data_IF_950317745339
#
_entry.id   IF_950317745339
#
_cell.length_a   1.000
_cell.length_b   1.000
_cell.length_c   1.000
_cell.angle_alpha   90.00
_cell.angle_beta   90.00
_cell.angle_gamma   90.00
#
_symmetry.space_group_name_H-M   'P 1'
#
loop_
_entity.id
_entity.type
_entity.pdbx_description
1 polymer ?
#
# COMPACT_ATOMS: atom_id res chain seq x y z
N UNK A 1 -22.42 24.03 -35.80
CA UNK A 1 -21.18 23.22 -36.23
C UNK A 1 -20.27 24.19 -37.76
N UNK A 2 -18.95 24.45 -37.49
CA UNK A 2 -18.30 25.19 -37.94
C UNK A 2 -16.91 24.56 -38.58
N UNK A 3 -17.00 23.99 -39.75
CA UNK A 3 -15.63 23.56 -40.58
C UNK A 3 -14.67 24.43 -40.30
N UNK A 4 -13.30 23.96 -39.50
CA UNK A 4 -12.07 24.52 -40.31
C UNK A 4 -11.52 23.70 -41.75
N UNK A 5 -10.85 24.31 -42.47
CA UNK A 5 -10.85 23.96 -44.35
C UNK A 5 -9.33 23.07 -44.56
N UNK A 6 -8.83 22.57 -43.43
CA UNK A 6 -7.48 21.84 -43.61
C UNK A 6 -7.41 20.07 -43.01
N UNK A 7 -8.36 19.98 -43.02
CA UNK A 7 -8.52 18.63 -42.83
C UNK A 7 -8.16 17.86 -41.23
N UNK A 8 -7.83 18.65 -40.45
CA UNK A 8 -6.79 18.56 -39.31
C UNK A 8 -7.58 17.96 -37.79
N UNK A 9 -7.94 16.81 -37.42
CA UNK A 9 -8.93 17.34 -36.29
C UNK A 9 -7.78 17.55 -35.32
N UNK A 10 -7.57 18.90 -34.87
CA UNK A 10 -6.75 18.82 -33.51
C UNK A 10 -7.93 18.64 -32.18
N UNK A 11 -7.54 17.08 -31.97
CA UNK A 11 -7.89 16.88 -30.51
C UNK A 11 -7.63 18.25 -29.58
N UNK A 12 -8.61 18.82 -28.25
CA UNK A 12 -8.67 19.65 -27.37
C UNK A 12 -7.74 18.67 -26.96
N UNK A 13 -6.54 19.43 -25.99
CA UNK A 13 -6.34 18.75 -24.76
C UNK A 13 -6.88 18.27 -23.97
N UNK A 14 -7.11 17.05 -23.66
CA UNK A 14 -7.70 16.53 -22.80
C UNK A 14 -7.33 16.86 -21.34
N UNK A 15 -8.79 17.81 -21.01
CA UNK A 15 -8.28 17.63 -19.49
C UNK A 15 -7.94 16.79 -18.53
N UNK A 16 -6.25 17.01 -18.23
CA UNK A 16 -6.21 16.22 -17.10
C UNK A 16 -6.48 16.72 -15.61
N UNK A 17 -8.12 17.06 -15.98
CA UNK A 17 -8.76 17.51 -14.52
C UNK A 17 -9.59 16.22 -13.83
N UNK A 18 -8.54 15.28 -12.84
CA UNK A 18 -9.25 14.54 -12.30
C UNK A 18 -8.19 13.53 -11.77
N UNK A 19 -6.37 13.81 -12.36
CA UNK A 19 -5.78 12.96 -11.62
C UNK A 19 -4.80 13.53 -10.29
N UNK A 20 -5.24 15.15 -10.21
CA UNK A 20 -4.55 15.94 -9.17
C UNK A 20 -5.28 15.40 -8.12
N UNK A 21 -7.07 16.04 -7.92
CA UNK A 21 -7.65 15.38 -7.07
C UNK A 21 -7.98 14.35 -6.16
N UNK A 22 -7.18 13.31 -7.09
CA UNK A 22 -7.01 11.81 -6.36
C UNK A 22 -6.02 11.64 -5.43
N UNK A 23 -4.95 11.91 -6.49
CA UNK A 23 -3.72 11.71 -5.62
C UNK A 23 -3.64 12.58 -4.38
N UNK A 24 -4.17 13.87 -4.56
CA UNK A 24 -4.14 14.47 -2.92
C UNK A 24 -5.04 14.01 -2.30
N UNK A 25 -6.12 13.50 -2.45
CA UNK A 25 -7.15 12.53 -1.37
C UNK A 25 -6.39 11.56 -1.35
N UNK A 26 -5.88 10.54 -1.51
CA UNK A 26 -4.89 9.56 -1.07
C UNK A 26 -3.94 9.48 -0.67
N UNK A 27 -3.04 10.80 -1.09
CA UNK A 27 -2.15 11.42 0.34
C UNK A 27 -2.57 11.71 1.90
N UNK A 28 -3.54 12.65 1.23
CA UNK A 28 -4.17 13.13 2.70
C UNK A 28 -4.66 11.85 3.78
N UNK A 29 -5.05 10.97 3.04
CA UNK A 29 -5.89 9.37 3.88
C UNK A 29 -4.70 8.91 4.42
N UNK A 30 -3.45 8.67 3.29
CA UNK A 30 -2.17 7.91 3.99
C UNK A 30 -1.43 9.00 5.17
N UNK A 31 -1.98 10.05 4.95
CA UNK A 31 -0.97 10.91 6.54
C UNK A 31 -2.21 10.67 7.45
N UNK A 32 -3.25 11.19 7.46
CA UNK A 32 -4.25 10.93 8.12
C UNK A 32 -3.66 9.29 9.32
N UNK A 33 -3.81 8.31 8.18
CA UNK A 33 -2.99 6.87 8.67
C UNK A 33 -1.22 7.18 9.64
N UNK A 34 -0.62 7.56 8.80
CA UNK A 34 0.79 8.24 9.54
C UNK A 34 0.60 8.91 11.11
N UNK A 35 -0.12 9.91 11.00
CA UNK A 35 -0.62 10.63 12.30
C UNK A 35 -0.52 10.02 13.22
N UNK A 36 -2.25 8.80 12.74
CA UNK A 36 -2.63 8.11 14.22
C UNK A 36 -1.73 7.03 14.35
N UNK A 37 -1.15 6.43 13.52
CA UNK A 37 0.15 5.39 13.77
C UNK A 37 1.46 5.78 14.11
N UNK A 38 1.24 6.73 13.76
CA UNK A 38 2.76 7.36 14.44
C UNK A 38 2.34 7.59 16.30
N UNK A 39 2.87 6.44 17.12
CA UNK A 39 2.83 6.42 19.02
C UNK A 39 2.12 5.64 19.30
N UNK A 40 1.52 4.57 18.14
CA UNK A 40 1.21 3.24 18.69
C UNK A 40 2.28 2.01 18.97
N UNK A 41 3.64 2.52 17.92
CA UNK A 41 4.91 1.55 18.11
C UNK A 41 5.74 2.25 18.64
N UNK A 42 6.47 1.63 19.36
CA UNK A 42 7.51 1.76 20.33
C UNK A 42 9.02 1.36 19.32
N UNK A 43 9.88 1.92 18.88
CA UNK A 43 11.20 1.42 18.96
C UNK A 43 12.11 1.61 17.72
N UNK A 44 12.82 1.39 17.07
CA UNK A 44 13.42 1.84 15.64
C UNK A 44 12.56 1.46 14.71
N UNK A 45 11.74 1.78 14.19
CA UNK A 45 10.84 1.68 13.17
C UNK A 45 10.56 2.82 12.68
N UNK A 46 10.55 2.84 10.43
CA UNK A 46 10.00 4.26 10.20
C UNK A 46 8.78 3.86 9.61
N UNK A 47 8.24 5.62 9.56
CA UNK A 47 6.79 5.57 8.95
C UNK A 47 6.93 4.52 7.92
N UNK A 48 7.12 4.30 7.13
CA UNK A 48 7.17 2.93 6.06
C UNK A 48 6.87 2.29 6.59
N UNK A 49 7.84 1.17 7.32
CA UNK A 49 7.15 -0.02 8.16
C UNK A 49 6.17 0.13 8.87
N UNK A 50 5.74 1.08 9.83
CA UNK A 50 4.39 1.11 10.22
C UNK A 50 3.54 1.14 9.21
N UNK A 51 3.24 1.94 7.94
CA UNK A 51 2.33 1.95 7.01
C UNK A 51 2.33 0.81 6.29
N UNK A 52 3.23 -0.04 5.75
CA UNK A 52 3.52 -1.49 5.09
C UNK A 52 2.93 -2.65 6.33
N UNK A 53 3.12 -2.25 7.57
CA UNK A 53 2.50 -2.94 8.27
C UNK A 53 1.00 -3.25 8.60
N UNK A 54 0.38 -1.93 8.39
CA UNK A 54 -1.07 -1.49 8.64
C UNK A 54 -2.01 -1.87 7.67
N UNK A 55 -1.60 -0.83 6.44
CA UNK A 55 -2.15 -0.97 4.71
C UNK A 55 -2.07 -2.31 4.24
N UNK A 56 -0.39 -2.87 4.38
CA UNK A 56 -0.30 -3.93 3.28
C UNK A 56 -0.11 -5.46 3.97
N UNK A 57 -0.18 -5.38 5.70
CA UNK A 57 -0.36 -6.71 6.08
C UNK A 57 -1.43 -7.08 6.49
N UNK A 58 -2.00 -6.39 7.59
CA UNK A 58 -3.07 -6.21 8.14
C UNK A 58 -4.39 -5.87 7.59
N UNK A 59 -4.45 -4.59 6.95
CA UNK A 59 -5.70 -4.92 6.37
C UNK A 59 -5.79 -5.99 5.31
N UNK A 60 -4.92 -6.42 4.39
CA UNK A 60 -5.21 -7.49 3.50
C UNK A 60 -5.68 -8.29 4.07
N UNK A 61 -5.21 -9.33 5.51
CA UNK A 61 -5.81 -9.88 6.03
C UNK A 61 -7.29 -10.08 6.44
N UNK A 62 -7.59 -8.59 7.12
CA UNK A 62 -9.05 -8.30 7.58
C UNK A 62 -9.94 -8.37 6.44
N UNK A 63 -9.56 -8.19 5.07
CA UNK A 63 -10.37 -7.95 3.40
C UNK A 63 -10.73 -9.14 3.78
N UNK A 64 -9.64 -10.29 3.57
CA UNK A 64 -9.92 -11.86 3.75
C UNK A 64 -10.77 -12.44 4.46
N UNK A 65 -11.37 -11.89 5.25
CA UNK A 65 -12.24 -12.43 6.43
C UNK A 65 -13.75 -12.37 6.16
N UNK A 66 -14.02 -12.93 5.72
CA UNK A 66 -15.74 -12.70 5.18
C UNK A 66 -16.71 -12.78 6.44
N UNK A 67 -16.32 -12.96 7.50
CA UNK A 67 -17.18 -12.63 8.91
C UNK A 67 -17.19 -11.03 8.78
N UNK A 68 -16.23 -10.40 8.25
CA UNK A 68 -15.79 -8.74 8.70
C UNK A 68 -16.82 -8.34 7.45
N UNK A 69 -16.50 -8.58 6.14
CA UNK A 69 -16.99 -8.96 5.22
C UNK A 69 -19.02 -8.83 5.39
N UNK A 70 -19.26 -9.87 5.78
CA UNK A 70 -20.51 -9.52 6.29
C UNK A 70 -20.81 -8.41 7.27
N UNK A 71 -20.37 -8.78 8.24
CA UNK A 71 -20.30 -7.82 9.53
C UNK A 71 -20.83 -6.26 8.83
N UNK A 72 -19.50 -5.58 7.90
CA UNK A 72 -19.67 -4.24 7.63
C UNK A 72 -20.59 -4.07 6.44
N UNK A 73 -21.48 -5.24 5.93
CA UNK A 73 -22.54 -4.96 4.86
C UNK A 73 -23.34 -4.73 5.95
N UNK A 74 -23.99 -5.24 7.06
CA UNK A 74 -25.08 -5.30 7.26
C UNK A 74 -25.00 -4.91 8.70
N UNK A 75 -24.08 -4.09 9.11
CA UNK A 75 -24.35 -2.85 10.38
C UNK A 75 -23.72 -2.04 9.96
N UNK A 76 -23.89 -0.68 10.86
CA UNK A 76 -23.28 0.55 10.56
C UNK A 76 -21.60 0.78 11.31
N UNK A 77 -20.72 1.59 10.75
CA UNK A 77 -19.55 1.71 11.44
C UNK A 77 -19.21 1.89 12.56
N UNK A 78 -20.30 1.98 13.77
CA UNK A 78 -20.17 1.94 15.39
C UNK A 78 -19.79 1.08 15.47
N UNK A 79 -21.54 0.33 15.34
CA UNK A 79 -21.56 -1.09 15.36
C UNK A 79 -20.57 -2.35 15.23
N UNK A 80 -19.87 -2.20 13.57
CA UNK A 80 -18.86 -2.62 13.39
C UNK A 80 -17.91 -2.69 14.33
N UNK A 81 -17.14 -1.14 14.57
CA UNK A 81 -16.21 -1.06 15.57
C UNK A 81 -16.14 -1.79 16.52
N UNK A 82 -17.60 -2.31 17.62
CA UNK A 82 -17.41 -2.42 18.43
C UNK A 82 -17.81 -3.79 18.41
N UNK A 83 -17.86 -4.34 17.44
CA UNK A 83 -18.01 -5.77 17.11
C UNK A 83 -17.02 -6.99 17.93
N UNK A 84 -17.34 -7.59 18.63
CA UNK A 84 -16.13 -8.73 18.79
C UNK A 84 -15.53 -9.94 17.76
N UNK A 85 -16.43 -9.78 16.89
CA UNK A 85 -15.72 -10.58 15.20
C UNK A 85 -14.54 -9.67 15.14
N UNK A 86 -15.30 -8.02 14.93
CA UNK A 86 -13.18 -7.47 14.60
C UNK A 86 -12.33 -7.28 15.50
N UNK A 87 -12.55 -7.39 16.76
CA UNK A 87 -11.80 -7.36 17.69
C UNK A 87 -10.62 -9.10 17.24
N UNK A 88 -11.30 -10.17 17.70
CA UNK A 88 -10.63 -11.71 17.32
C UNK A 88 -10.34 -11.52 15.93
N UNK A 89 -10.69 -10.70 14.78
CA UNK A 89 -10.01 -10.92 13.23
C UNK A 89 -8.97 -10.24 13.43
N UNK A 90 -8.40 -9.01 13.96
CA UNK A 90 -7.81 -8.18 14.32
C UNK A 90 -6.20 -8.74 15.23
N UNK A 91 -7.06 -9.69 16.10
CA UNK A 91 -6.03 -10.41 16.84
C UNK A 91 -5.19 -11.68 16.23
N UNK A 92 -6.11 -12.13 15.53
CA UNK A 92 -5.63 -13.20 14.50
C UNK A 92 -4.82 -12.98 13.44
N UNK A 93 -5.61 -11.56 12.58
CA UNK A 93 -4.30 -11.00 11.64
C UNK A 93 -2.72 -10.76 12.14
N UNK A 94 -3.14 -10.12 13.52
CA UNK A 94 -1.87 -10.06 14.09
C UNK A 94 -0.77 -11.55 14.22
N UNK A 95 -1.37 -12.09 14.60
CA UNK A 95 -0.74 -13.48 14.85
C UNK A 95 -0.16 -13.96 13.85
N UNK A 96 -1.07 -14.03 12.91
CA UNK A 96 -0.79 -14.61 11.39
C UNK A 96 0.09 -13.87 10.58
N UNK A 97 0.23 -12.36 10.43
CA UNK A 97 1.37 -11.70 10.08
C UNK A 97 2.56 -12.00 10.75
N UNK A 98 3.08 -12.19 11.93
CA UNK A 98 3.53 -12.52 12.81
C UNK A 98 4.53 -13.98 12.61
N UNK A 99 3.65 -15.12 12.47
CA UNK A 99 4.18 -16.11 11.93
C UNK A 99 4.25 -16.15 10.12
N UNK A 100 4.04 -15.84 9.71
CA UNK A 100 4.63 -15.89 8.52
C UNK A 100 5.59 -15.25 7.91
N UNK A 101 5.43 -14.00 8.53
CA UNK A 101 6.73 -13.00 8.62
C UNK A 101 8.40 -13.97 9.10
N UNK A 102 7.72 -14.34 10.73
CA UNK A 102 9.12 -15.08 11.06
C UNK A 102 9.10 -16.18 10.46
N UNK A 103 8.09 -17.43 9.97
CA UNK A 103 8.24 -18.44 8.88
C UNK A 103 9.52 -18.14 7.88
N UNK A 104 9.00 -16.85 7.02
CA UNK A 104 9.68 -16.24 5.82
C UNK A 104 10.84 -15.93 5.82
N UNK A 105 11.13 -15.13 7.25
CA UNK A 105 13.03 -14.75 7.19
C UNK A 105 13.46 -15.69 7.94
N UNK A 106 12.90 -16.72 8.67
CA UNK A 106 13.83 -18.13 9.30
C UNK A 106 14.31 -18.86 7.91
N UNK A 107 13.56 -18.83 6.91
CA UNK A 107 13.88 -19.81 5.83
C UNK A 107 14.90 -18.80 4.99
N UNK A 108 14.51 -17.46 4.53
CA UNK A 108 15.62 -16.38 3.78
C UNK A 108 17.12 -16.51 4.87
N UNK A 109 16.95 -16.54 5.62
CA UNK A 109 18.16 -16.99 7.13
C UNK A 109 18.92 -17.84 7.00
N UNK A 110 18.29 -18.94 6.59
CA UNK A 110 18.66 -20.46 6.49
C UNK A 110 19.27 -20.94 5.49
N UNK A 111 18.85 -20.12 4.15
CA UNK A 111 19.06 -20.91 3.07
C UNK A 111 19.77 -20.50 2.09
N UNK A 112 20.17 -20.63 1.44
CA UNK A 112 21.34 -19.51 0.33
C UNK A 112 20.31 -19.54 -0.81
N UNK A 113 20.03 -20.88 -0.99
CA UNK A 113 18.45 -21.13 -2.45
C UNK A 113 17.46 -20.02 -2.12
N UNK A 114 17.33 -19.81 -0.89
CA UNK A 114 15.84 -18.85 -0.84
C UNK A 114 16.28 -17.14 -0.59
N UNK A 115 17.67 -17.34 -0.77
CA UNK A 115 18.44 -15.89 -1.02
C UNK A 115 18.60 -15.34 -2.14
N UNK A 116 19.10 -16.08 -3.24
CA UNK A 116 19.47 -16.49 -4.56
C UNK A 116 18.08 -16.16 -5.26
N UNK A 117 17.02 -16.69 -4.93
CA UNK A 117 15.58 -16.77 -5.59
C UNK A 117 14.87 -15.23 -5.34
N UNK A 118 15.43 -15.05 -3.94
CA UNK A 118 14.47 -13.03 -3.69
C UNK A 118 15.24 -12.56 -4.39
N UNK A 119 16.93 -12.43 -4.57
CA UNK A 119 17.77 -11.45 -4.89
C UNK A 119 17.81 -11.44 -6.65
N UNK A 120 16.90 -12.61 -7.42
CA UNK A 120 16.00 -12.67 -8.48
C UNK A 120 15.20 -11.60 -8.87
N UNK A 121 14.34 -12.21 -8.07
CA UNK A 121 12.98 -11.65 -8.24
C UNK A 121 13.22 -9.97 -8.10
N UNK A 122 13.91 -9.63 -7.23
CA UNK A 122 14.62 -7.98 -6.55
C UNK A 122 14.92 -7.39 -7.77
N UNK A 123 15.93 -8.05 -8.43
CA UNK A 123 16.64 -7.70 -9.90
C UNK A 123 15.77 -7.59 -11.07
N UNK A 124 14.94 -8.60 -11.11
CA UNK A 124 13.76 -8.50 -12.19
C UNK A 124 12.77 -7.71 -12.34
N UNK A 125 11.59 -8.81 -11.56
CA UNK A 125 10.24 -8.09 -11.83
C UNK A 125 9.63 -6.96 -10.79
N UNK A 126 10.51 -6.65 -9.55
CA UNK A 126 10.29 -5.84 -8.70
C UNK A 126 11.27 -4.68 -8.87
N UNK A 127 11.77 -4.88 -9.88
CA UNK A 127 13.08 -3.76 -10.78
C UNK A 127 13.55 -2.77 -9.39
N UNK A 128 14.36 -3.36 -8.15
CA UNK A 128 15.31 -2.98 -7.31
C UNK A 128 15.94 -1.83 -7.60
N UNK A 129 16.96 -2.28 -8.79
CA UNK A 129 18.38 -1.92 -9.29
C UNK A 129 17.82 -0.31 -10.03
N UNK A 130 17.10 0.19 -10.69
CA UNK A 130 16.31 0.64 -11.68
C UNK A 130 15.22 1.62 -10.39
N UNK A 131 14.75 1.30 -9.60
CA UNK A 131 14.37 2.29 -8.79
C UNK A 131 15.12 3.00 -7.81
N UNK A 132 16.50 2.08 -6.95
CA UNK A 132 17.67 2.59 -6.22
C UNK A 132 18.09 3.56 -7.38
N UNK A 133 18.13 3.36 -8.51
CA UNK A 133 18.91 4.28 -9.76
C UNK A 133 18.19 5.78 -9.88
N UNK A 134 16.85 5.59 -9.92
CA UNK A 134 15.76 6.50 -9.92
C UNK A 134 16.25 8.00 -8.78
N UNK A 135 16.22 7.10 -7.79
CA UNK A 135 15.93 7.67 -6.08
C UNK A 135 17.80 8.37 -6.10
N UNK A 136 18.68 7.79 -6.78
CA UNK A 136 19.63 8.43 -7.26
C UNK A 136 20.31 9.41 -8.20
N UNK A 137 18.87 9.97 -8.60
CA UNK A 137 19.49 10.45 -10.56
C UNK A 137 19.30 11.91 -9.66
N UNK A 138 19.80 13.16 -10.37
CA UNK A 138 19.87 14.28 -9.72
C UNK A 138 18.04 14.74 -10.52
N UNK A 139 17.35 15.58 -8.70
CA UNK A 139 16.17 15.98 -9.34
C UNK A 139 15.88 16.62 -10.47
N UNK A 140 15.10 16.19 -11.17
CA UNK A 140 14.59 16.73 -12.49
C UNK A 140 13.32 17.67 -12.06
N UNK A 141 13.64 19.15 -11.90
CA UNK A 141 13.01 20.07 -11.85
C UNK A 141 13.38 20.93 -11.12
N UNK A 142 14.50 21.73 -10.93
CA UNK A 142 14.86 23.24 -10.43
C UNK A 142 15.94 23.74 -10.76
N UNK A 143 15.13 24.53 -12.35
CA UNK A 143 15.76 25.82 -13.02
C UNK A 143 16.55 25.43 -13.83
#
# INVERSE_FOLDING_TARGET
MGLSADGSYKLPPMDAVGSGSVQEKQAAYLVEIIEKVNGLFEGELTDDDQLVYVNGVLKGKLLENETLVQQAASNSKEQFANSPDLSNALMHAIMDAFDAHQSMSTQALGSERVRAGLKEVLLGPAQLYESLRAKSGPAAGAR
#
